data_IF_156218672801
#
_entry.id   IF_156218672801
#
_cell.length_a   1.000
_cell.length_b   1.000
_cell.length_c   1.000
_cell.angle_alpha   90.00
_cell.angle_beta   90.00
_cell.angle_gamma   90.00
#
_symmetry.space_group_name_H-M   'P 1'
#
loop_
_entity.id
_entity.type
_entity.pdbx_description
1 polymer ?
#
# COMPACT_ATOMS: atom_id res chain seq x y z
N UNK A 1 -5.99 13.06 14.57
CA UNK A 1 -6.75 12.33 14.78
C UNK A 1 -7.16 10.84 14.40
N UNK A 2 -6.10 9.67 14.94
CA UNK A 2 -6.35 8.10 14.52
C UNK A 2 -6.30 7.42 15.65
N UNK A 3 -5.91 7.72 16.76
CA UNK A 3 -5.73 6.64 18.01
C UNK A 3 -6.77 6.34 18.39
N UNK A 4 -7.70 7.10 18.62
CA UNK A 4 -9.24 6.94 19.39
C UNK A 4 -10.09 6.32 18.46
N UNK A 5 -10.34 6.89 17.24
CA UNK A 5 -10.72 5.39 16.00
C UNK A 5 -9.96 4.16 16.12
N UNK A 6 -8.73 3.84 16.20
CA UNK A 6 -8.24 2.63 16.34
C UNK A 6 -8.35 1.50 17.24
N UNK A 7 -8.51 2.26 18.65
CA UNK A 7 -9.73 1.71 19.91
C UNK A 7 -10.51 1.66 19.53
N UNK A 8 -11.31 3.02 19.33
CA UNK A 8 -12.93 1.81 18.85
C UNK A 8 -13.20 1.01 18.01
N UNK A 9 -12.52 0.59 16.79
CA UNK A 9 -12.16 0.05 16.32
C UNK A 9 -11.91 -1.77 16.42
N UNK A 10 -10.93 -1.65 17.25
CA UNK A 10 -10.82 -2.74 17.85
C UNK A 10 -12.09 -2.88 19.01
N UNK A 11 -12.19 -2.31 19.59
CA UNK A 11 -13.51 -2.59 20.57
C UNK A 11 -14.56 -3.37 19.95
N UNK A 12 -14.75 -2.53 18.63
CA UNK A 12 -16.00 -3.04 17.66
C UNK A 12 -15.42 -4.51 16.95
N UNK A 13 -13.95 -4.99 17.37
CA UNK A 13 -14.01 -6.41 16.66
C UNK A 13 -14.31 -7.59 17.33
N UNK A 14 -14.77 -7.53 18.51
CA UNK A 14 -15.77 -8.50 19.09
C UNK A 14 -17.32 -7.99 19.15
N UNK A 15 -17.96 -6.87 17.68
CA UNK A 15 -18.96 -7.46 17.20
C UNK A 15 -18.83 -8.20 16.30
N UNK A 16 -20.33 -8.85 15.75
CA UNK A 16 -20.52 -9.96 14.57
C UNK A 16 -20.12 -8.88 13.25
N UNK A 17 -20.08 -6.93 13.46
CA UNK A 17 -19.59 -6.37 12.13
C UNK A 17 -18.22 -6.46 12.21
N UNK A 18 -17.18 -7.18 13.08
CA UNK A 18 -15.59 -6.92 13.00
C UNK A 18 -15.41 -7.89 11.44
N UNK A 19 -15.63 -8.66 10.75
CA UNK A 19 -15.44 -9.19 9.51
C UNK A 19 -15.41 -7.79 8.58
N UNK A 20 -16.40 -6.65 8.69
CA UNK A 20 -16.50 -5.67 7.53
C UNK A 20 -15.46 -4.92 7.61
N UNK A 21 -14.86 -4.80 9.15
CA UNK A 21 -14.10 -3.37 9.22
C UNK A 21 -12.75 -4.09 9.00
N UNK A 22 -12.52 -5.69 9.80
CA UNK A 22 -10.90 -6.50 8.69
C UNK A 22 -11.23 -6.26 7.53
N UNK A 23 -12.08 -6.81 6.98
CA UNK A 23 -12.06 -6.51 5.11
C UNK A 23 -12.17 -4.99 4.75
N UNK A 24 -12.23 -3.72 5.41
CA UNK A 24 -11.75 -2.46 4.90
C UNK A 24 -10.50 -2.07 5.59
N UNK A 25 -10.09 -2.60 6.63
CA UNK A 25 -8.49 -2.53 7.15
C UNK A 25 -7.62 -3.48 5.55
N UNK A 26 -7.92 -4.55 5.09
CA UNK A 26 -7.32 -5.33 4.60
C UNK A 26 -7.30 -4.68 2.94
N UNK A 27 -8.41 -4.00 2.68
CA UNK A 27 -8.70 -3.22 1.26
C UNK A 27 -7.43 -1.94 1.97
N UNK A 28 -7.48 -1.28 2.39
CA UNK A 28 -6.46 -0.12 2.32
C UNK A 28 -5.29 -0.47 2.49
N UNK A 29 -4.84 -1.82 2.95
CA UNK A 29 -3.58 -2.31 3.51
C UNK A 29 -3.12 -2.23 1.73
N UNK A 30 -4.00 -3.48 1.26
CA UNK A 30 -4.24 -4.36 -0.37
C UNK A 30 -3.74 -2.92 -1.23
N UNK A 31 -4.74 -1.96 -1.35
CA UNK A 31 -4.60 -0.50 -2.15
C UNK A 31 -2.92 0.04 -1.52
N UNK A 32 -2.26 0.23 -1.03
CA UNK A 32 -0.94 0.75 -0.60
C UNK A 32 -0.02 -0.16 -0.74
N UNK A 33 -0.53 -1.61 -0.31
CA UNK A 33 0.82 -2.59 -1.16
C UNK A 33 1.22 -1.95 -2.69
N UNK A 34 -0.26 -2.80 -3.39
CA UNK A 34 0.09 -2.35 -4.86
C UNK A 34 0.81 -0.78 -5.55
N UNK A 35 0.03 0.08 -4.84
CA UNK A 35 1.07 1.52 -5.31
C UNK A 35 2.34 1.20 -5.06
N UNK A 36 2.78 0.86 -3.65
CA UNK A 36 4.39 0.66 -3.88
C UNK A 36 4.75 -0.02 -4.42
N UNK A 37 4.37 -1.18 -4.79
CA UNK A 37 4.93 -2.70 -5.86
C UNK A 37 4.54 -1.77 -7.10
N UNK A 38 3.98 -1.09 -7.56
CA UNK A 38 3.74 -0.38 -8.90
C UNK A 38 5.01 0.87 -8.50
N UNK A 39 5.42 1.04 -8.01
CA UNK A 39 6.34 2.51 -7.48
C UNK A 39 7.50 1.94 -8.02
N UNK A 40 7.64 0.87 -7.37
CA UNK A 40 8.83 -0.34 -7.23
C UNK A 40 9.49 -0.81 -8.53
N UNK A 41 8.07 -1.17 -9.28
CA UNK A 41 8.49 -1.67 -10.62
C UNK A 41 8.78 -0.60 -11.61
N UNK A 42 8.05 0.30 -11.67
CA UNK A 42 8.23 1.91 -12.23
C UNK A 42 9.98 2.26 -12.11
N UNK A 43 9.78 1.91 -11.13
CA UNK A 43 11.73 2.86 -10.65
C UNK A 43 12.57 2.09 -10.94
N UNK A 44 12.60 0.45 -10.74
CA UNK A 44 13.04 -0.52 -11.70
C UNK A 44 13.10 -0.75 -13.09
N UNK A 45 11.94 -0.05 -13.45
CA UNK A 45 12.00 -0.04 -15.09
C UNK A 45 12.76 1.47 -15.63
N UNK A 46 12.40 2.41 -15.03
CA UNK A 46 13.58 3.81 -15.16
C UNK A 46 15.09 3.32 -14.94
N UNK A 47 15.32 2.23 -14.23
CA UNK A 47 16.68 2.17 -13.86
C UNK A 47 17.36 1.85 -14.87
N UNK A 48 16.90 0.53 -15.64
CA UNK A 48 16.82 -0.20 -16.37
C UNK A 48 16.95 0.39 -17.98
N UNK A 49 16.16 1.11 -18.10
CA UNK A 49 16.14 2.35 -19.64
C UNK A 49 17.57 3.03 -19.30
N UNK A 50 17.71 3.75 -18.07
CA UNK A 50 18.66 5.00 -17.66
C UNK A 50 20.23 4.13 -17.89
N UNK A 51 19.85 3.14 -17.41
CA UNK A 51 21.30 2.21 -17.37
C UNK A 51 21.31 1.74 -19.25
N UNK A 52 20.46 1.18 -19.84
CA UNK A 52 20.82 0.48 -20.89
C UNK A 52 21.04 2.10 -22.44
N UNK A 53 20.82 2.90 -21.61
CA UNK A 53 20.27 4.23 -22.84
C UNK A 53 21.41 5.38 -22.01
N UNK A 54 22.51 5.19 -21.02
CA UNK A 54 23.06 6.04 -20.10
C UNK A 54 24.62 6.26 -21.72
N UNK A 55 24.53 5.26 -22.25
CA UNK A 55 25.42 5.56 -23.25
C UNK A 55 25.30 6.33 -24.45
N UNK A 56 23.73 6.51 -24.55
CA UNK A 56 23.22 7.63 -25.84
C UNK A 56 23.66 8.86 -24.94
N UNK A 57 23.75 8.96 -23.82
CA UNK A 57 23.38 10.43 -23.22
C UNK A 57 25.26 11.13 -22.89
N UNK A 58 25.84 10.30 -23.25
CA UNK A 58 27.42 10.49 -22.84
C UNK A 58 28.16 11.25 -24.47
#
# INVERSE_FOLDING_TARGET
MTALVSHLMDALCWTPIAPLIGAARRRKIQSQTRERSDVHRISKLLNTIMLAHGDMLS
#
